data_IF_121648383839
#
_entry.id   IF_121648383839
#
_cell.length_a   1.000
_cell.length_b   1.000
_cell.length_c   1.000
_cell.angle_alpha   90.00
_cell.angle_beta   90.00
_cell.angle_gamma   90.00
#
_symmetry.space_group_name_H-M   'P 1'
#
loop_
_entity.id
_entity.type
_entity.pdbx_description
1 polymer ?
#
# COMPACT_ATOMS: atom_id res chain seq x y z
N UNK A 1 -25.47 13.80 34.42
CA UNK A 1 -24.40 13.12 34.89
C UNK A 1 -23.78 11.71 33.52
N UNK A 2 -24.80 11.03 33.74
CA UNK A 2 -24.50 9.81 33.52
C UNK A 2 -25.16 9.84 31.52
N UNK A 3 -25.41 10.85 30.76
CA UNK A 3 -25.61 10.73 29.24
C UNK A 3 -24.56 11.66 29.24
N UNK A 4 -23.37 12.67 29.73
CA UNK A 4 -22.49 12.21 29.46
C UNK A 4 -21.10 11.93 29.36
N UNK A 5 -21.28 10.93 30.10
CA UNK A 5 -20.45 9.17 30.22
C UNK A 5 -20.91 8.46 29.15
N UNK A 6 -22.40 8.25 28.68
CA UNK A 6 -22.79 7.48 27.68
C UNK A 6 -22.10 7.76 26.16
N UNK A 7 -21.70 9.48 26.14
CA UNK A 7 -21.60 9.96 24.48
C UNK A 7 -20.08 10.23 25.00
N UNK A 8 -19.59 10.32 25.53
CA UNK A 8 -17.86 9.95 25.71
C UNK A 8 -17.80 8.51 25.36
N UNK A 9 -18.55 7.46 26.09
CA UNK A 9 -18.23 5.80 25.78
C UNK A 9 -18.23 6.12 24.31
N UNK A 10 -19.26 6.23 23.81
CA UNK A 10 -20.04 6.23 22.17
C UNK A 10 -18.72 6.86 21.27
N UNK A 11 -18.43 7.98 21.50
CA UNK A 11 -17.26 8.76 21.00
C UNK A 11 -16.08 8.05 20.93
N UNK A 12 -15.27 7.28 22.02
CA UNK A 12 -14.26 6.86 21.86
C UNK A 12 -14.54 5.39 21.17
N UNK A 13 -15.66 4.46 21.33
CA UNK A 13 -15.81 3.52 20.39
C UNK A 13 -15.97 2.96 19.17
N UNK A 14 -16.30 4.72 18.49
CA UNK A 14 -16.37 5.03 17.26
C UNK A 14 -15.12 5.26 16.36
N UNK A 15 -14.13 6.14 17.52
CA UNK A 15 -13.02 6.58 17.22
C UNK A 15 -12.50 5.23 16.97
N UNK A 16 -12.00 4.42 18.20
CA UNK A 16 -11.41 2.63 17.99
C UNK A 16 -11.75 1.77 16.79
N UNK A 17 -13.35 1.90 16.55
CA UNK A 17 -13.80 1.09 15.47
C UNK A 17 -12.72 1.78 14.01
N UNK A 18 -12.73 3.03 14.13
CA UNK A 18 -12.41 3.68 12.81
C UNK A 18 -10.93 3.90 12.51
N UNK A 19 -10.07 3.21 13.78
CA UNK A 19 -8.91 3.31 13.62
C UNK A 19 -8.74 1.96 12.99
N UNK A 20 -8.80 0.95 13.35
CA UNK A 20 -9.24 -0.31 13.15
C UNK A 20 -9.02 -0.84 11.68
N UNK A 21 -10.25 0.15 11.27
CA UNK A 21 -10.98 -0.02 9.70
C UNK A 21 -9.25 0.44 9.12
N UNK A 22 -8.55 1.29 8.95
CA UNK A 22 -7.58 2.26 8.61
C UNK A 22 -6.23 0.91 8.44
N UNK A 23 -6.09 0.49 9.35
CA UNK A 23 -4.99 -0.53 9.42
C UNK A 23 -4.95 -1.66 8.67
N UNK A 24 -6.51 -2.26 8.54
CA UNK A 24 -7.07 -3.39 7.68
C UNK A 24 -6.80 -2.72 6.23
N UNK A 25 -7.13 -1.67 5.87
CA UNK A 25 -6.83 -1.08 4.79
C UNK A 25 -5.85 -1.35 4.04
N UNK A 26 -4.96 -1.10 4.62
CA UNK A 26 -3.41 -0.91 4.35
C UNK A 26 -2.90 -2.24 4.41
N UNK A 27 -3.05 -3.08 5.38
CA UNK A 27 -3.11 -4.54 5.35
C UNK A 27 -3.50 -5.08 4.07
N UNK A 28 -4.63 -5.03 3.42
CA UNK A 28 -5.45 -5.51 2.11
C UNK A 28 -4.11 -5.24 0.88
N UNK A 29 -4.04 -4.24 1.17
CA UNK A 29 -3.21 -3.43 0.20
C UNK A 29 -1.91 -4.50 -0.41
N UNK A 30 -1.14 -4.63 1.01
CA UNK A 30 -0.18 -5.26 1.19
C UNK A 30 -0.14 -6.15 0.61
N UNK A 31 -0.59 -7.03 1.03
CA UNK A 31 -1.41 -8.80 0.73
C UNK A 31 -1.31 -8.71 -0.52
N UNK A 32 -2.22 -8.20 -0.94
CA UNK A 32 -2.29 -8.35 -2.64
C UNK A 32 -0.66 -7.82 -3.21
N UNK A 33 -0.10 -7.29 -2.86
CA UNK A 33 1.28 -6.97 -3.68
C UNK A 33 1.97 -8.15 -3.32
N UNK A 34 1.83 -9.07 -2.27
CA UNK A 34 2.84 -9.93 -1.70
C UNK A 34 2.24 -11.13 -2.89
N UNK A 35 1.66 -11.38 -3.33
CA UNK A 35 0.62 -12.84 -4.21
C UNK A 35 1.02 -12.16 -5.37
N UNK A 36 0.87 -11.13 -5.95
CA UNK A 36 1.09 -10.61 -7.42
C UNK A 36 2.41 -10.49 -7.97
N UNK A 37 2.27 -11.09 -9.54
CA UNK A 37 3.56 -10.33 -10.18
C UNK A 37 3.21 -9.21 -10.48
N UNK A 38 3.91 -7.97 -9.72
CA UNK A 38 3.68 -6.53 -10.04
C UNK A 38 4.50 -6.54 -11.65
N UNK A 39 5.07 -7.73 -12.50
CA UNK A 39 5.40 -6.35 -13.95
C UNK A 39 4.57 -7.03 -15.20
N UNK A 40 4.05 -8.22 -14.28
CA UNK A 40 2.44 -8.45 -15.53
C UNK A 40 1.64 -7.34 -15.19
N UNK A 41 1.02 -6.72 -14.22
CA UNK A 41 0.71 -5.26 -14.17
C UNK A 41 0.75 -4.60 -15.11
N UNK A 42 2.32 -4.00 -14.74
CA UNK A 42 3.37 -3.00 -15.30
C UNK A 42 3.38 -2.76 -17.11
N UNK A 43 3.89 -4.19 -17.37
CA UNK A 43 3.59 -4.89 -18.74
C UNK A 43 2.19 -4.07 -19.71
N UNK A 44 0.92 -4.64 -18.81
CA UNK A 44 -0.58 -4.33 -19.06
C UNK A 44 -0.61 -2.99 -19.13
N UNK A 45 -0.40 -2.13 -20.41
CA UNK A 45 -1.00 -0.62 -20.29
C UNK A 45 -2.23 -0.66 -20.02
N UNK A 46 -3.26 -1.58 -20.25
CA UNK A 46 -4.73 -1.13 -20.14
C UNK A 46 -4.94 -1.05 -18.23
N UNK A 47 -4.48 -2.07 -18.39
CA UNK A 47 -4.74 -2.81 -16.85
C UNK A 47 -4.10 -1.34 -15.65
N UNK A 48 -2.69 -0.87 -15.88
CA UNK A 48 -2.42 -0.35 -14.91
C UNK A 48 -2.74 1.45 -15.51
N UNK A 49 -3.61 1.73 -16.79
CA UNK A 49 -4.08 3.06 -16.81
C UNK A 49 -5.40 2.55 -16.22
N UNK A 50 -6.36 1.75 -16.12
CA UNK A 50 -7.50 1.68 -15.42
C UNK A 50 -7.20 2.03 -13.56
N UNK A 51 -5.89 1.24 -13.39
CA UNK A 51 -5.36 1.21 -11.72
C UNK A 51 -5.17 2.90 -11.60
N UNK A 52 -4.34 3.64 -12.76
CA UNK A 52 -3.89 4.94 -12.30
C UNK A 52 -5.04 5.70 -12.41
N UNK A 53 -5.84 5.88 -13.39
CA UNK A 53 -7.49 6.46 -13.29
C UNK A 53 -8.55 6.12 -12.14
N UNK A 54 -8.04 5.09 -11.40
CA UNK A 54 -8.56 4.94 -10.15
C UNK A 54 -8.25 5.79 -9.34
N UNK A 55 -6.81 5.65 -9.08
CA UNK A 55 -6.13 6.51 -7.87
C UNK A 55 -6.42 7.86 -8.10
N UNK A 56 -6.12 8.53 -10.00
CA UNK A 56 -7.07 9.73 -10.06
C UNK A 56 -8.16 10.02 -9.28
N UNK A 57 -9.33 9.30 -9.40
CA UNK A 57 -10.20 9.86 -9.30
C UNK A 57 -11.40 10.26 -10.64
N UNK A 58 -10.40 9.57 -11.55
CA UNK A 58 -11.52 10.05 -12.96
C UNK A 58 -11.51 8.48 -13.72
N UNK A 59 -11.55 7.54 -13.22
CA UNK A 59 -12.21 6.35 -13.99
C UNK A 59 -13.31 5.24 -12.77
N UNK A 60 -13.75 4.26 -13.61
CA UNK A 60 -14.00 2.86 -12.50
C UNK A 60 -12.80 2.76 -11.89
N UNK A 61 -12.99 1.91 -10.33
CA UNK A 61 -12.65 1.57 -9.73
C UNK A 61 -12.97 0.16 -8.71
N UNK A 62 -11.61 -0.93 -9.29
CA UNK A 62 -12.60 -2.22 -8.42
C UNK A 62 -12.00 -2.00 -6.70
N UNK A 63 -13.21 -2.91 -6.18
CA UNK A 63 -13.13 -2.75 -4.93
C UNK A 63 -11.73 -2.76 -3.94
N UNK A 64 -10.56 -4.03 -4.62
CA UNK A 64 -9.65 -3.87 -3.80
C UNK A 64 -8.66 -2.09 -4.37
N UNK A 65 -9.05 -1.47 -5.84
CA UNK A 65 -8.21 -0.26 -5.89
C UNK A 65 -8.77 0.87 -5.23
N UNK A 66 -10.25 0.60 -4.77
CA UNK A 66 -10.97 1.95 -4.13
C UNK A 66 -10.36 1.83 -2.63
N UNK A 67 -9.91 0.78 -2.09
CA UNK A 67 -9.56 0.68 -0.65
C UNK A 67 -8.13 0.89 -0.78
N UNK A 68 -6.83 0.89 -1.87
CA UNK A 68 -5.72 1.39 -1.86
C UNK A 68 -6.07 2.96 -2.32
N UNK A 69 -6.90 3.37 -2.91
CA UNK A 69 -6.95 4.67 -3.31
C UNK A 69 -7.38 5.80 -1.69
N UNK A 70 -7.79 4.69 -1.15
CA UNK A 70 -8.30 4.89 0.37
C UNK A 70 -6.88 4.85 1.33
N UNK A 71 -6.39 4.09 1.73
CA UNK A 71 -5.52 3.86 1.75
C UNK A 71 -3.90 4.64 1.73
N UNK A 72 -4.23 5.24 0.43
CA UNK A 72 -2.58 5.71 -0.32
C UNK A 72 -2.27 7.26 -0.05
N UNK A 73 -3.05 7.92 0.97
CA UNK A 73 -2.06 8.72 1.86
C UNK A 73 -0.89 8.29 3.12
N UNK A 74 -1.94 6.81 4.20
CA UNK A 74 -1.30 6.69 4.81
C UNK A 74 -0.13 5.89 5.03
N UNK A 75 -0.41 5.18 3.22
CA UNK A 75 1.39 4.70 2.95
C UNK A 75 2.50 5.99 2.50
N UNK A 76 1.75 6.98 1.66
CA UNK A 76 2.11 8.05 1.66
C UNK A 76 3.56 8.14 2.79
N UNK A 77 2.59 8.31 4.05
CA UNK A 77 3.31 8.95 5.25
C UNK A 77 4.48 7.63 6.08
N UNK A 78 4.04 6.70 5.71
CA UNK A 78 5.25 5.85 6.43
C UNK A 78 5.99 5.03 5.06
N UNK A 79 5.73 4.77 4.20
CA UNK A 79 6.15 3.77 3.15
C UNK A 79 6.92 2.44 3.27
N UNK A 80 6.36 2.05 4.01
CA UNK A 80 6.75 0.63 4.61
C UNK A 80 7.41 0.21 5.30
N UNK A 81 7.64 1.21 6.14
CA UNK A 81 9.06 1.05 6.98
C UNK A 81 8.84 0.01 7.97
N UNK A 82 8.01 -0.04 9.00
CA UNK A 82 8.08 -1.02 10.29
C UNK A 82 6.81 -1.86 9.85
N UNK A 83 6.08 -1.89 8.87
CA UNK A 83 5.04 -2.55 8.61
C UNK A 83 4.87 -3.63 7.17
N UNK A 84 6.25 -3.51 6.15
CA UNK A 84 6.21 -4.72 4.94
C UNK A 84 7.02 -5.74 4.94
N UNK A 85 6.76 -6.97 4.27
CA UNK A 85 7.95 -7.67 4.20
C UNK A 85 8.39 -7.17 2.93
N UNK A 86 9.83 -7.69 3.34
CA UNK A 86 10.71 -7.15 1.94
C UNK A 86 10.45 -7.07 0.47
N UNK A 87 9.24 -8.39 0.19
CA UNK A 87 8.91 -8.78 -1.17
C UNK A 87 8.02 -7.45 -1.21
N UNK A 88 6.81 -7.08 -0.30
CA UNK A 88 5.88 -6.13 -0.70
C UNK A 88 6.82 -4.17 -0.67
N UNK A 89 7.76 -4.38 0.16
CA UNK A 89 8.76 -3.29 -0.21
C UNK A 89 9.10 -3.04 -1.16
N UNK A 90 9.87 -3.72 -1.76
CA UNK A 90 10.40 -4.18 -3.70
C UNK A 90 8.98 -4.15 -4.47
N UNK A 91 8.51 -4.53 -4.23
CA UNK A 91 6.70 -4.50 -5.56
C UNK A 91 6.25 -2.77 -5.52
N UNK A 92 6.23 -2.01 -4.01
CA UNK A 92 6.12 -1.08 -3.57
C UNK A 92 6.78 0.20 -4.56
N UNK A 93 8.08 -0.09 -4.32
CA UNK A 93 9.02 0.62 -5.17
C UNK A 93 9.00 0.36 -6.45
N UNK A 94 8.59 -0.86 -7.21
CA UNK A 94 8.92 -0.98 -8.41
C UNK A 94 7.70 0.21 -9.12
N UNK A 95 6.70 -0.28 -8.40
CA UNK A 95 5.55 0.42 -8.65
C UNK A 95 5.66 2.29 -8.75
N UNK A 96 6.28 2.32 -7.40
CA UNK A 96 6.28 4.01 -7.65
C UNK A 96 7.28 4.16 -8.74
N UNK A 97 8.28 3.53 -9.00
CA UNK A 97 9.74 4.16 -10.01
C UNK A 97 8.82 4.09 -11.32
N UNK A 98 8.17 2.96 -11.35
CA UNK A 98 7.13 3.12 -12.86
C UNK A 98 6.88 4.41 -13.51
N UNK A 99 5.65 4.45 -11.94
CA UNK A 99 4.89 5.51 -12.59
C UNK A 99 5.29 6.67 -12.76
N UNK A 100 6.71 6.78 -11.65
CA UNK A 100 7.64 7.77 -11.95
C UNK A 100 8.38 8.25 -13.00
N UNK A 101 8.85 7.19 -14.18
CA UNK A 101 9.70 7.02 -15.02
C UNK A 101 8.92 7.22 -16.41
N UNK A 102 7.46 6.25 -15.90
CA UNK A 102 6.66 6.19 -17.56
C UNK A 102 5.39 6.97 -17.79
N UNK A 103 5.29 7.54 -16.72
CA UNK A 103 3.88 8.24 -16.40
C UNK A 103 3.79 9.14 -15.67
N UNK A 104 4.96 10.31 -15.92
CA UNK A 104 5.32 11.22 -15.18
C UNK A 104 4.01 12.56 -15.08
N UNK A 105 3.56 12.71 -16.36
CA UNK A 105 1.99 13.56 -16.18
C UNK A 105 1.06 13.28 -15.04
N UNK A 106 0.46 11.56 -15.23
CA UNK A 106 -0.20 11.20 -13.93
C UNK A 106 0.21 11.12 -12.57
N UNK A 107 1.99 10.98 -12.46
CA UNK A 107 2.40 10.97 -11.41
C UNK A 107 2.62 12.63 -10.77
N UNK A 108 2.88 13.62 -11.32
CA UNK A 108 2.51 15.14 -11.10
C UNK A 108 1.01 14.86 -10.57
N UNK A 109 0.03 14.76 -11.15
CA UNK A 109 -1.49 14.75 -10.68
C UNK A 109 -1.46 13.76 -9.45
N UNK A 110 -0.68 12.65 -9.28
CA UNK A 110 -1.36 11.78 -8.18
C UNK A 110 -0.53 13.34 -7.24
N UNK A 111 0.54 13.32 -6.89
CA UNK A 111 1.44 14.33 -6.11
C UNK A 111 0.18 15.13 -5.59
N UNK A 112 -0.30 16.11 -6.77
CA UNK A 112 -1.07 17.13 -6.37
C UNK A 112 -2.24 16.60 -5.50
N UNK A 113 -2.97 15.97 -6.25
CA UNK A 113 -3.55 15.07 -5.36
C UNK A 113 -3.69 14.76 -3.90
N UNK A 114 -2.81 13.81 -3.77
CA UNK A 114 -2.33 13.11 -2.35
C UNK A 114 -1.47 13.77 -1.25
N UNK A 115 -1.06 14.51 -2.01
CA UNK A 115 0.09 15.11 -0.81
C UNK A 115 0.92 16.85 -1.48
N UNK A 116 -0.45 17.81 -1.62
CA UNK A 116 -0.57 18.50 -2.55
C UNK A 116 0.35 20.08 -1.33
N UNK A 117 0.83 19.47 -0.42
CA UNK A 117 1.90 20.38 0.21
C UNK A 117 2.94 19.76 0.12
N UNK A 118 3.78 19.06 -0.72
CA UNK A 118 4.49 18.31 -1.00
C UNK A 118 5.74 17.62 0.13
N UNK A 119 4.63 17.23 1.38
CA UNK A 119 5.43 16.83 2.72
C UNK A 119 6.11 15.62 2.47
N UNK A 120 5.42 14.54 1.65
CA UNK A 120 6.21 13.48 1.56
C UNK A 120 7.06 13.00 0.33
N UNK A 121 6.72 14.18 -0.44
CA UNK A 121 8.43 14.05 -1.50
C UNK A 121 9.79 13.85 -1.58
N UNK A 122 10.06 14.11 -0.55
CA UNK A 122 11.51 13.67 -0.17
C UNK A 122 11.58 12.30 0.13
N UNK A 123 10.54 11.88 1.14
CA UNK A 123 10.77 10.90 2.16
C UNK A 123 10.26 9.62 0.19
N UNK A 124 9.67 9.76 -0.46
CA UNK A 124 9.06 9.28 -1.64
C UNK A 124 10.30 8.70 -2.65
N UNK A 125 10.91 9.94 -2.59
CA UNK A 125 12.09 9.85 -3.72
C UNK A 125 13.54 8.87 -3.34
N UNK A 126 13.48 9.62 -1.67
CA UNK A 126 14.27 8.95 -1.17
C UNK A 126 13.93 7.09 -0.90
N UNK A 127 12.70 6.99 -0.76
CA UNK A 127 12.46 5.39 -1.04
C UNK A 127 11.86 4.75 -2.26
N UNK A 128 12.29 5.33 -3.59
CA UNK A 128 12.44 5.08 -4.81
C UNK A 128 13.91 4.49 -4.94
N UNK A 129 14.60 5.66 -4.49
CA UNK A 129 15.96 5.29 -4.55
C UNK A 129 16.96 4.36 -3.54
N UNK A 130 15.95 4.00 -3.14
CA UNK A 130 16.37 3.09 -2.05
C UNK A 130 17.71 3.11 -0.30
N UNK A 131 17.50 4.94 -0.97
CA UNK A 131 17.97 5.39 0.51
C UNK A 131 17.38 5.78 1.98
N UNK A 132 18.41 5.81 3.49
CA UNK A 132 17.80 5.98 4.50
C UNK A 132 16.45 7.77 4.11
N UNK A 133 15.65 7.75 4.71
CA UNK A 133 14.54 8.47 5.04
C UNK A 133 15.44 10.07 5.56
N UNK A 134 14.54 10.70 5.02
CA UNK A 134 15.71 11.96 5.24
C UNK A 134 14.64 12.56 6.45
N UNK A 135 15.77 12.23 7.75
CA UNK A 135 14.97 12.97 9.34
C UNK A 135 15.76 14.23 9.39
N UNK A 136 13.76 14.78 9.54
CA UNK A 136 14.39 16.36 9.94
C UNK A 136 15.22 16.59 10.87
N UNK A 137 16.09 16.49 11.10
CA UNK A 137 17.69 16.62 12.33
C UNK A 137 18.30 17.68 11.54
N UNK A 138 18.33 18.45 12.07
CA UNK A 138 18.86 19.76 11.72
C UNK A 138 20.11 19.93 10.90
N UNK A 139 19.97 20.73 10.04
CA UNK A 139 21.70 20.87 8.94
C UNK A 139 22.82 21.29 9.63
N UNK A 140 23.32 21.13 11.00
CA UNK A 140 24.24 21.56 11.90
C UNK A 140 25.24 20.66 12.07
N UNK A 141 25.35 19.49 11.84
CA UNK A 141 26.30 18.34 11.56
C UNK A 141 26.62 17.90 10.08
N UNK A 142 27.03 18.86 8.89
CA UNK A 142 27.90 18.91 8.33
C UNK A 142 29.05 20.11 7.83
N UNK A 143 29.52 20.53 8.52
CA UNK A 143 30.86 20.97 7.96
C UNK A 143 32.05 20.43 8.16
N UNK A 144 32.55 20.18 6.92
CA UNK A 144 33.86 19.89 6.73
C UNK A 144 34.75 18.71 7.93
N UNK A 145 35.44 18.20 6.80
CA UNK A 145 36.53 17.99 6.11
C UNK A 145 37.06 16.83 4.64
N UNK A 146 37.37 17.75 3.69
CA UNK A 146 37.78 17.20 3.03
C UNK A 146 39.02 16.13 3.12
N UNK A 147 39.45 14.75 3.09
CA UNK A 147 40.97 15.01 2.27
C UNK A 147 40.67 13.24 1.04
N UNK A 148 41.41 13.27 -0.07
CA UNK A 148 41.41 12.49 -0.80
C UNK A 148 42.70 11.18 -0.73
N UNK A 149 42.49 9.87 -0.14
CA UNK A 149 43.33 9.33 -0.38
C UNK A 149 43.43 8.05 -1.27
N UNK A 150 44.09 7.70 -2.85
CA UNK A 150 44.34 7.06 -3.03
C UNK A 150 43.97 4.86 -2.80
N UNK A 151 43.90 4.50 -3.71
CA UNK A 151 44.35 3.28 -4.10
C UNK A 151 44.55 2.21 -3.64
N UNK A 152 44.12 1.22 -2.90
CA UNK A 152 44.27 -0.06 -3.62
C UNK A 152 43.20 -0.92 -3.80
N UNK A 153 43.51 -1.83 -5.23
CA UNK A 153 43.04 -3.04 -5.45
C UNK A 153 43.35 -4.25 -4.54
N UNK A 154 42.32 -5.17 -3.98
CA UNK A 154 42.94 -6.47 -3.22
C UNK A 154 41.34 -7.55 -4.17
N UNK A 155 42.37 -8.62 -4.47
CA UNK A 155 41.28 -9.82 -5.05
C UNK A 155 40.31 -10.67 -4.11
N UNK A 156 39.50 -11.29 -4.58
CA UNK A 156 38.79 -12.79 -4.32
C UNK A 156 38.93 -12.86 -3.38
N UNK A 157 37.86 -13.70 -2.09
CA UNK A 157 37.88 -15.08 -1.71
C UNK A 157 36.57 -15.33 -1.79
N UNK A 158 36.23 -16.42 -2.88
CA UNK A 158 34.80 -16.84 -2.63
C UNK A 158 34.61 -18.06 -1.47
N UNK A 159 33.49 -18.28 -0.53
CA UNK A 159 33.31 -19.06 0.16
C UNK A 159 31.48 -19.69 0.12
N UNK A 160 31.70 -20.82 -0.74
CA UNK A 160 30.16 -21.87 -0.84
C UNK A 160 29.70 -21.94 0.47
N UNK A 161 28.60 -21.29 0.72
CA UNK A 161 27.71 -21.96 2.13
C UNK A 161 26.51 -22.70 1.51
N UNK A 162 26.25 -24.09 1.58
CA UNK A 162 25.34 -24.58 1.21
C UNK A 162 24.69 -24.36 2.15
N UNK A 163 23.46 -24.52 2.41
CA UNK A 163 21.54 -24.74 3.38
C UNK A 163 20.99 -25.29 2.71
N UNK A 164 20.51 -26.15 3.83
CA UNK A 164 19.48 -27.49 3.45
C UNK A 164 17.96 -27.34 3.71
N UNK A 165 17.38 -28.07 3.03
CA UNK A 165 15.77 -27.92 2.48
C UNK A 165 14.76 -27.56 3.89
N UNK A 166 14.32 -26.73 3.76
CA UNK A 166 13.35 -25.74 5.02
C UNK A 166 11.95 -26.20 4.57
N UNK A 167 11.26 -27.39 5.39
CA UNK A 167 9.88 -27.49 5.04
C UNK A 167 8.96 -26.34 4.61
N UNK A 168 7.75 -27.10 3.84
CA UNK A 168 6.62 -26.25 3.52
C UNK A 168 5.97 -25.54 4.39
N UNK A 169 5.77 -24.26 4.58
CA UNK A 169 4.77 -23.96 5.11
C UNK A 169 3.23 -24.40 4.82
N UNK A 170 2.29 -24.30 6.13
CA UNK A 170 1.08 -24.91 6.19
C UNK A 170 0.21 -24.21 5.34
N UNK A 171 -0.51 -24.82 4.43
CA UNK A 171 -1.54 -24.36 3.30
C UNK A 171 -3.08 -23.28 3.07
N UNK A 172 -2.94 -21.94 3.06
CA UNK A 172 -3.51 -20.98 2.60
C UNK A 172 -4.82 -21.34 2.32
N UNK A 173 -5.56 -21.50 2.48
CA UNK A 173 -6.94 -22.06 1.81
C UNK A 173 -8.04 -22.14 3.02
N UNK A 174 -7.35 -22.30 4.47
CA UNK A 174 -8.90 -22.19 5.54
C UNK A 174 -9.05 -20.84 5.88
N UNK A 175 -8.28 -19.51 5.37
CA UNK A 175 -8.33 -18.26 5.72
C UNK A 175 -9.09 -17.50 4.83
N UNK A 176 -9.00 -17.47 3.58
CA UNK A 176 -10.27 -16.96 2.75
C UNK A 176 -11.72 -17.75 2.86
N UNK A 177 -11.80 -18.68 3.61
CA UNK A 177 -13.15 -19.11 3.35
C UNK A 177 -13.61 -18.41 4.83
N UNK A 178 -13.14 -18.11 6.24
CA UNK A 178 -13.58 -17.23 6.90
C UNK A 178 -13.72 -15.75 7.01
N UNK A 179 -12.54 -15.19 6.21
CA UNK A 179 -13.25 -13.97 5.83
C UNK A 179 -14.19 -13.40 4.83
N UNK A 180 -14.43 -14.38 3.97
CA UNK A 180 -15.64 -14.11 2.88
C UNK A 180 -17.02 -14.35 3.74
N UNK A 181 -16.91 -15.26 5.13
CA UNK A 181 -18.12 -15.53 5.78
C UNK A 181 -18.16 -14.05 6.69
N UNK A 182 -17.26 -13.62 7.09
CA UNK A 182 -17.27 -12.40 7.68
C UNK A 182 -18.14 -10.93 7.28
N UNK A 183 -17.16 -11.08 5.70
CA UNK A 183 -17.40 -9.70 4.98
C UNK A 183 -19.18 -10.05 4.72
N UNK A 184 -19.48 -11.07 3.97
CA UNK A 184 -20.92 -11.04 3.65
C UNK A 184 -21.89 -11.01 5.25
N UNK A 185 -21.98 -11.71 5.83
CA UNK A 185 -22.54 -11.30 7.65
C UNK A 185 -22.38 -9.16 7.23
N UNK A 186 -21.13 -8.81 7.74
CA UNK A 186 -21.29 -7.45 7.80
C UNK A 186 -22.23 -6.93 6.79
N UNK A 187 -22.14 -7.47 5.44
CA UNK A 187 -23.00 -6.63 4.02
C UNK A 187 -24.27 -6.92 4.50
N UNK A 188 -24.77 -8.52 4.84
CA UNK A 188 -26.41 -8.49 5.17
C UNK A 188 -26.86 -8.07 6.31
N UNK A 189 -25.99 -7.73 7.14
CA UNK A 189 -26.62 -6.55 8.62
C UNK A 189 -25.99 -5.52 7.41
N UNK A 190 -25.92 -4.77 7.27
CA UNK A 190 -25.74 -3.39 6.67
C UNK A 190 -27.15 -3.01 5.61
N UNK A 191 -27.53 -4.39 5.03
CA UNK A 191 -28.50 -4.31 4.28
C UNK A 191 -29.82 -4.42 4.58
N UNK A 192 -29.93 -5.45 6.12
CA UNK A 192 -30.91 -4.72 7.61
C UNK A 192 -31.28 -3.77 7.89
N UNK A 193 -29.94 -2.94 7.68
CA UNK A 193 -30.37 -1.77 8.45
C UNK A 193 -30.70 -0.49 7.94
N UNK A 194 -30.33 -1.08 6.58
CA UNK A 194 -31.09 0.65 5.10
C UNK A 194 -32.13 -0.26 4.23
N UNK A 195 -33.28 -0.60 5.05
CA UNK A 195 -34.20 -1.26 3.71
C UNK A 195 -34.43 -1.23 2.65
N UNK A 196 -33.72 0.60 2.40
CA UNK A 196 -34.69 1.64 1.38
C UNK A 196 -33.28 1.79 0.11
N UNK A 197 -32.35 0.80 0.05
CA UNK A 197 -31.15 1.31 -0.95
C UNK A 197 -31.80 0.08 -1.99
N UNK A 198 -31.92 0.96 -3.11
CA UNK A 198 -32.19 -0.15 -4.50
C UNK A 198 -30.79 -0.63 -4.57
N UNK A 199 -31.27 -1.95 -4.66
CA UNK A 199 -29.94 -3.05 -5.32
C UNK A 199 -29.48 -3.08 -6.77
N UNK A 200 -28.48 -2.41 -6.62
CA UNK A 200 -27.70 -2.16 -7.78
C UNK A 200 -27.35 -3.98 -8.37
N UNK A 201 -28.11 -4.37 -9.08
CA UNK A 201 -28.32 -5.59 -10.03
C UNK A 201 -26.69 -5.27 -10.80
N UNK A 202 -25.84 -6.33 -10.54
CA UNK A 202 -24.82 -6.08 -11.26
C UNK A 202 -25.19 -7.52 -11.88
N UNK A 203 -25.52 -7.18 -13.31
CA UNK A 203 -25.88 -8.21 -14.30
C UNK A 203 -24.27 -8.69 -14.64
N UNK A 204 -24.83 -9.73 -14.15
CA UNK A 204 -23.18 -11.16 -14.26
C UNK A 204 -23.71 -11.23 -15.98
N UNK A 205 -22.91 -10.86 -17.09
CA UNK A 205 -23.05 -11.23 -18.24
C UNK A 205 -21.56 -11.83 -18.57
N UNK A 206 -21.77 -13.30 -18.00
CA UNK A 206 -20.73 -14.27 -18.63
C UNK A 206 -21.55 -14.93 -20.08
N UNK A 207 -20.53 -14.19 -20.98
CA UNK A 207 -20.76 -14.71 -22.29
C UNK A 207 -19.47 -15.32 -22.63
N UNK A 208 -18.97 -16.88 -22.65
CA UNK A 208 -18.42 -17.96 -23.23
C UNK A 208 -18.55 -17.55 -24.46
N UNK A 209 -16.55 -17.05 -25.05
CA UNK A 209 -16.22 -18.05 -26.08
C UNK A 209 -14.99 -16.98 -26.05
#
# INVERSE_FOLDING_TARGET
>A
MLMRIVITIAAVLTVSLALVTREMREREFFRQLEGINVDSILINRRLIDKYIKCLLKTGKCDPTMKDLRIALPLILEHLCETRCSERERQNLRKLFLYIRTNRAQEWERLAKLYDPKGAYKANVDAFIENRPRPTMITSSAIRETVAPTIFTTTTTTTTTTTRAPTAPPPQRQSIRATRNALYIAMRRFAMWLNPNQPAKTTNNQLNIL
#
